data_IF_634402750420
#
_entry.id   IF_634402750420
#
_cell.length_a   1.000
_cell.length_b   1.000
_cell.length_c   1.000
_cell.angle_alpha   90.00
_cell.angle_beta   90.00
_cell.angle_gamma   90.00
#
_symmetry.space_group_name_H-M   'P 1'
#
loop_
_entity.id
_entity.type
_entity.pdbx_description
1 polymer ?
#
# COMPACT_ATOMS: atom_id res chain seq x y z
N UNK A 1 -24.40 6.15 -4.76
CA UNK A 1 -23.55 5.27 -4.15
C UNK A 1 -23.22 5.10 -5.50
N UNK A 2 -21.73 4.86 -5.47
CA UNK A 2 -21.11 4.93 -6.62
C UNK A 2 -21.42 3.34 -6.61
N UNK A 3 -21.36 3.29 -8.21
CA UNK A 3 -21.95 1.82 -8.76
C UNK A 3 -21.00 0.94 -9.81
N UNK A 4 -19.73 0.78 -8.71
CA UNK A 4 -18.82 -0.17 -9.33
C UNK A 4 -19.17 -1.30 -9.38
N UNK A 5 -18.36 -2.36 -9.88
CA UNK A 5 -18.81 -3.46 -10.42
C UNK A 5 -18.28 -4.06 -9.52
N UNK A 6 -17.06 -3.73 -8.61
CA UNK A 6 -16.88 -4.69 -7.58
C UNK A 6 -16.85 -3.69 -6.13
N UNK A 7 -16.82 -4.10 -5.00
CA UNK A 7 -17.42 -3.39 -3.82
C UNK A 7 -16.07 -3.40 -2.55
N UNK A 8 -16.26 -2.70 -1.76
CA UNK A 8 -15.01 -3.05 -0.96
C UNK A 8 -15.31 -4.48 -0.23
N UNK A 9 -16.24 -4.66 0.18
CA UNK A 9 -16.74 -6.20 0.62
C UNK A 9 -16.41 -7.06 0.11
N UNK A 10 -16.87 -7.19 -1.09
CA UNK A 10 -16.56 -8.41 -2.56
C UNK A 10 -15.10 -8.21 -1.75
N UNK A 11 -14.09 -7.20 -2.06
CA UNK A 11 -13.01 -7.29 -1.97
C UNK A 11 -11.86 -7.64 -0.57
N UNK A 12 -12.71 -7.76 0.29
CA UNK A 12 -12.46 -7.66 1.66
C UNK A 12 -11.76 -9.56 1.76
N UNK A 13 -12.27 -10.45 1.51
CA UNK A 13 -11.51 -11.56 1.52
C UNK A 13 -10.54 -12.23 0.68
N UNK A 14 -10.50 -11.03 -0.14
CA UNK A 14 -9.36 -11.68 -1.72
C UNK A 14 -7.78 -11.87 -1.30
N UNK A 15 -7.61 -12.51 -1.95
CA UNK A 15 -5.84 -12.99 -1.71
C UNK A 15 -5.36 -12.41 -3.35
N UNK A 16 -5.83 -12.32 -4.23
CA UNK A 16 -4.61 -11.86 -5.38
C UNK A 16 -4.34 -13.46 -6.59
N UNK A 17 -4.96 -14.17 -6.28
CA UNK A 17 -4.62 -15.39 -7.07
C UNK A 17 -5.39 -16.30 -7.85
N UNK A 18 -7.12 -15.50 -7.79
CA UNK A 18 -8.28 -15.86 -8.26
C UNK A 18 -8.21 -15.58 -9.87
N UNK A 19 -9.13 -15.85 -10.65
CA UNK A 19 -9.06 -15.96 -11.59
C UNK A 19 -9.50 -14.59 -12.32
N UNK A 20 -10.51 -14.13 -11.18
CA UNK A 20 -11.10 -12.81 -11.00
C UNK A 20 -10.34 -11.46 -10.53
N UNK A 21 -9.41 -11.70 -10.14
CA UNK A 21 -8.43 -10.59 -9.51
C UNK A 21 -7.72 -9.95 -10.79
N UNK A 22 -8.03 -10.28 -11.70
CA UNK A 22 -7.72 -10.09 -13.25
C UNK A 22 -8.71 -9.39 -14.11
N UNK A 23 -9.59 -9.61 -13.46
CA UNK A 23 -10.86 -8.41 -13.77
C UNK A 23 -11.01 -7.18 -13.23
N UNK A 24 -10.89 -7.10 -11.68
CA UNK A 24 -10.19 -5.85 -10.44
C UNK A 24 -9.36 -5.49 -11.12
N UNK A 25 -8.18 -5.81 -11.48
CA UNK A 25 -7.40 -5.06 -11.61
C UNK A 25 -7.30 -4.38 -13.06
N UNK A 26 -8.25 -5.01 -13.95
CA UNK A 26 -8.08 -4.47 -15.29
C UNK A 26 -9.45 -3.19 -14.98
N UNK A 27 -10.28 -3.59 -14.35
CA UNK A 27 -11.87 -2.40 -13.83
C UNK A 27 -10.73 -1.22 -12.68
N UNK A 28 -9.66 -1.34 -12.28
CA UNK A 28 -9.26 -0.43 -10.56
C UNK A 28 -8.06 0.35 -12.26
N UNK A 29 -7.62 -0.18 -13.08
CA UNK A 29 -6.83 0.58 -13.89
C UNK A 29 -8.24 1.58 -15.47
N UNK A 30 -9.28 0.93 -15.10
CA UNK A 30 -10.12 1.78 -16.24
C UNK A 30 -10.52 2.79 -14.89
N UNK A 31 -10.65 2.81 -13.57
CA UNK A 31 -10.96 4.36 -12.90
C UNK A 31 -10.30 5.85 -13.35
N UNK A 32 -10.40 6.98 -13.00
CA UNK A 32 -9.55 7.53 -13.35
C UNK A 32 -8.52 7.63 -12.06
N UNK A 33 -7.75 8.47 -11.81
CA UNK A 33 -6.75 8.01 -10.80
C UNK A 33 -6.91 8.11 -9.34
N UNK A 34 -7.69 9.41 -9.36
CA UNK A 34 -7.82 9.85 -8.11
C UNK A 34 -8.97 9.01 -7.12
N UNK A 35 -10.17 8.30 -7.99
CA UNK A 35 -10.97 7.50 -7.63
C UNK A 35 -9.89 6.20 -7.22
N UNK A 36 -8.98 5.91 -8.23
CA UNK A 36 -8.25 4.47 -7.93
C UNK A 36 -7.50 4.32 -6.50
N UNK A 37 -7.38 6.08 -6.19
CA UNK A 37 -6.42 6.56 -4.95
C UNK A 37 -7.23 6.21 -3.81
N UNK A 38 -8.43 6.66 -3.81
CA UNK A 38 -9.19 6.76 -2.61
C UNK A 38 -10.06 5.13 -2.53
N UNK A 39 -10.29 4.54 -3.26
CA UNK A 39 -10.47 3.32 -3.37
C UNK A 39 -9.73 2.16 -2.67
N UNK A 40 -8.42 2.47 -3.25
CA UNK A 40 -7.17 1.94 -2.77
C UNK A 40 -7.18 1.96 -0.77
N UNK A 41 -7.18 3.17 -0.44
CA UNK A 41 -7.54 3.35 0.50
C UNK A 41 -8.21 2.87 1.53
N UNK A 42 -9.31 2.76 1.27
CA UNK A 42 -10.81 2.60 1.47
C UNK A 42 -10.62 1.23 1.87
N UNK A 43 -9.88 0.46 1.03
CA UNK A 43 -9.83 -1.47 1.04
C UNK A 43 -8.64 -1.54 2.10
N UNK A 44 -7.65 -0.35 2.17
CA UNK A 44 -6.51 -1.09 3.01
C UNK A 44 -6.85 -1.86 4.24
N UNK A 45 -7.90 -0.68 5.22
CA UNK A 45 -8.40 -1.16 6.76
C UNK A 45 -9.07 -2.50 6.63
N UNK A 46 -9.72 -3.02 5.42
CA UNK A 46 -10.10 -4.27 5.24
C UNK A 46 -9.52 -5.52 5.00
N UNK A 47 -8.31 -5.01 4.09
CA UNK A 47 -7.82 -6.16 3.66
C UNK A 47 -6.17 -5.42 2.71
N UNK A 48 -5.18 -5.13 3.97
CA UNK A 48 -4.25 -4.35 3.34
C UNK A 48 -3.29 -5.08 2.45
N UNK A 49 -3.27 -6.69 2.41
CA UNK A 49 -2.22 -7.36 1.58
C UNK A 49 -3.24 -7.71 0.47
N UNK A 50 -4.51 -7.54 0.37
CA UNK A 50 -4.77 -7.51 -1.30
C UNK A 50 -4.94 -6.21 -1.39
N UNK A 51 -4.93 -4.82 -0.71
CA UNK A 51 -4.58 -3.35 -1.38
C UNK A 51 -3.21 -3.64 -2.19
N UNK A 52 -2.41 -4.07 -1.21
CA UNK A 52 -0.88 -3.65 -1.83
C UNK A 52 -0.26 -4.58 -3.13
N UNK A 53 -1.10 -5.94 -3.49
CA UNK A 53 -1.19 -6.27 -4.57
C UNK A 53 -2.02 -5.76 -5.90
N UNK A 54 -3.19 -5.07 -5.03
CA UNK A 54 -4.00 -3.89 -6.15
C UNK A 54 -2.75 -2.82 -6.58
N UNK A 55 -2.30 -2.55 -5.94
CA UNK A 55 -1.38 -1.15 -5.54
C UNK A 55 -0.21 -1.13 -7.12
N UNK A 56 0.42 -2.56 -6.56
CA UNK A 56 1.32 -2.66 -8.11
C UNK A 56 0.89 -2.85 -9.03
N UNK A 57 -0.73 -3.22 -9.59
CA UNK A 57 -1.49 -3.40 -10.81
C UNK A 57 -2.53 -1.73 -11.27
N UNK A 58 -2.47 -0.81 -10.37
CA UNK A 58 -2.85 0.26 -10.28
C UNK A 58 -2.86 1.28 -11.29
N UNK A 59 -1.08 1.10 -11.95
CA UNK A 59 -0.51 2.04 -12.42
C UNK A 59 -0.79 3.39 -12.68
N UNK A 60 -0.28 3.50 -10.73
CA UNK A 60 0.13 4.86 -10.41
C UNK A 60 1.07 5.95 -10.51
N UNK A 61 1.29 6.87 -10.70
CA UNK A 61 2.37 7.98 -10.55
C UNK A 61 3.17 7.86 -9.67
N UNK A 62 4.30 7.93 -9.70
CA UNK A 62 5.23 7.79 -8.40
C UNK A 62 4.25 9.32 -7.28
N UNK A 63 4.22 10.05 -7.30
CA UNK A 63 3.42 11.03 -6.94
C UNK A 63 2.29 10.23 -5.97
N UNK A 64 1.03 9.44 -6.32
CA UNK A 64 0.15 8.64 -5.84
C UNK A 64 0.53 7.52 -5.52
N UNK A 65 1.90 7.12 -5.57
CA UNK A 65 1.95 5.81 -4.21
C UNK A 65 3.11 6.22 -3.06
N UNK A 66 4.05 7.63 -3.46
CA UNK A 66 4.26 8.39 -2.32
C UNK A 66 3.17 8.61 -1.27
N UNK A 67 2.27 9.49 -1.85
CA UNK A 67 1.02 9.79 -0.73
C UNK A 67 0.58 8.01 -0.52
N UNK A 68 0.26 7.62 -0.96
CA UNK A 68 -0.23 6.04 -0.47
C UNK A 68 0.24 5.53 0.72
N UNK A 69 1.89 5.64 0.13
CA UNK A 69 2.89 5.24 1.43
C UNK A 69 2.79 5.94 2.87
N UNK A 70 2.67 7.03 2.28
CA UNK A 70 3.05 8.41 3.34
C UNK A 70 1.58 7.93 4.30
N UNK A 71 0.25 7.77 3.90
CA UNK A 71 -1.15 7.15 4.58
C UNK A 71 -1.08 6.32 5.54
N UNK A 72 -0.80 5.29 4.66
CA UNK A 72 -0.54 4.27 5.29
C UNK A 72 0.56 3.69 6.81
N UNK A 73 1.78 5.06 6.26
CA UNK A 73 2.60 4.74 7.21
C UNK A 73 2.12 5.47 9.01
N UNK A 74 1.23 6.64 8.71
CA UNK A 74 1.05 6.90 9.20
C UNK A 74 -0.52 6.39 10.28
N UNK A 75 -1.43 5.15 9.39
CA UNK A 75 -2.34 5.16 9.98
C UNK A 75 -2.72 3.34 9.43
N UNK A 76 -1.49 3.01 8.83
CA UNK A 76 -1.65 1.28 9.27
C UNK A 76 -1.44 0.56 10.20
N UNK A 77 -1.72 -0.66 10.13
CA UNK A 77 -1.15 -1.62 11.33
C UNK A 77 0.04 -2.05 11.04
N UNK A 78 0.78 -2.18 12.25
CA UNK A 78 2.30 -2.36 12.44
C UNK A 78 2.36 -3.98 11.74
N UNK A 79 1.54 -4.48 11.48
CA UNK A 79 1.21 -5.89 10.71
C UNK A 79 1.61 -5.58 9.38
N UNK A 80 1.36 -4.93 9.19
CA UNK A 80 1.56 -4.44 7.61
C UNK A 80 2.93 -3.96 7.57
N UNK A 81 4.06 -4.18 7.69
CA UNK A 81 5.38 -3.72 7.62
C UNK A 81 6.29 -4.19 6.53
N UNK A 82 6.12 -5.45 7.05
CA UNK A 82 7.04 -6.73 5.85
C UNK A 82 6.77 -6.26 4.14
N UNK A 83 5.37 -6.24 4.97
CA UNK A 83 4.16 -6.01 3.15
C UNK A 83 4.34 -4.89 2.57
N UNK A 84 4.33 -3.77 3.22
CA UNK A 84 4.68 -2.15 2.60
C UNK A 84 6.78 -2.06 2.16
N UNK A 85 7.06 -2.66 2.68
CA UNK A 85 8.67 -3.03 2.42
C UNK A 85 8.97 -3.80 1.14
N UNK A 86 8.15 -5.04 1.48
CA UNK A 86 8.25 -5.91 -0.23
C UNK A 86 7.02 -5.52 -1.10
N UNK A 87 6.09 -4.92 -0.90
CA UNK A 87 5.75 -3.69 -2.01
C UNK A 87 5.85 -2.83 -2.96
N UNK A 88 5.93 -1.78 -1.63
CA UNK A 88 6.30 -0.36 -2.33
C UNK A 88 7.65 -0.06 -2.16
N UNK A 89 8.33 -0.89 -1.56
CA UNK A 89 9.83 -0.36 -2.20
C UNK A 89 10.92 -0.71 -3.45
N UNK A 90 10.03 -2.03 -3.90
CA UNK A 90 10.34 -2.14 -5.49
C UNK A 90 9.44 -0.76 -6.53
N UNK A 91 8.43 -0.21 -5.68
CA UNK A 91 7.59 0.72 -6.93
C UNK A 91 8.00 2.52 -6.71
N UNK A 92 8.45 2.35 -5.69
CA UNK A 92 9.44 3.93 -5.36
C UNK A 92 10.93 3.85 -5.63
N UNK A 93 11.68 2.94 -5.80
CA UNK A 93 12.96 2.50 -5.26
C UNK A 93 13.16 2.38 -3.86
N UNK A 94 14.28 2.17 -3.38
CA UNK A 94 15.03 1.73 -1.93
C UNK A 94 15.02 2.79 -1.60
N UNK A 95 15.93 3.77 -2.11
CA UNK A 95 16.41 5.11 -1.30
C UNK A 95 15.23 5.83 -0.93
N UNK A 96 14.41 6.14 -1.83
CA UNK A 96 13.52 6.94 -1.61
C UNK A 96 11.72 6.89 -0.88
N UNK A 97 11.59 5.09 -0.68
CA UNK A 97 11.20 4.73 0.34
C UNK A 97 11.57 4.74 1.37
N UNK A 98 12.91 4.50 1.58
CA UNK A 98 13.34 4.59 3.38
C UNK A 98 13.16 6.25 3.12
N UNK A 99 13.67 7.05 2.70
CA UNK A 99 13.35 8.58 2.70
C UNK A 99 12.03 8.76 3.55
N UNK A 100 10.90 8.34 2.60
CA UNK A 100 10.17 8.43 2.94
C UNK A 100 9.39 7.93 4.65
N UNK A 101 9.68 6.87 4.74
CA UNK A 101 9.24 6.26 5.73
C UNK A 101 10.72 7.12 7.21
N UNK A 102 11.07 7.27 7.03
CA UNK A 102 12.53 8.13 8.28
C UNK A 102 11.80 9.78 8.09
N UNK A 103 11.05 10.67 7.22
CA UNK A 103 10.10 11.26 7.32
C UNK A 103 9.04 11.43 8.03
N UNK A 104 8.30 10.64 8.31
CA UNK A 104 7.47 9.87 8.79
C UNK A 104 7.18 10.02 9.99
N UNK A 105 5.75 10.14 10.72
CA UNK A 105 5.32 10.17 12.08
C UNK A 105 5.29 8.69 12.19
N UNK A 106 6.00 7.72 12.01
CA UNK A 106 5.40 6.33 12.79
C UNK A 106 4.90 6.25 14.17
N UNK A 107 4.74 5.09 14.30
CA UNK A 107 3.93 4.66 15.50
C UNK A 107 5.27 3.84 15.97
N UNK A 108 5.43 4.15 17.29
CA UNK A 108 6.76 3.03 18.04
C UNK A 108 6.76 1.66 17.59
N UNK A 109 5.32 0.77 17.45
CA UNK A 109 5.24 -0.42 16.41
C UNK A 109 5.58 -0.48 15.39
N UNK A 110 5.24 0.42 14.52
CA UNK A 110 5.45 0.56 12.80
C UNK A 110 6.82 0.72 12.82
N UNK A 111 7.48 1.31 13.42
CA UNK A 111 9.31 1.95 13.61
C UNK A 111 10.05 0.56 14.00
N UNK A 112 9.50 0.20 15.15
CA UNK A 112 10.16 -1.44 15.80
C UNK A 112 9.73 -2.57 14.21
N UNK A 113 8.75 -2.44 13.98
CA UNK A 113 8.62 -3.58 13.15
C UNK A 113 9.41 -3.04 11.24
N UNK A 114 9.13 -2.24 11.35
CA UNK A 114 10.26 -2.11 9.60
C UNK A 114 11.81 -2.04 10.10
N UNK A 115 12.32 -1.93 11.64
CA UNK A 115 13.43 -1.44 11.80
C UNK A 115 13.72 -3.90 12.10
N UNK A 116 12.52 -4.07 12.40
CA UNK A 116 12.88 -5.59 12.15
C UNK A 116 12.75 -6.40 10.81
N UNK A 117 12.06 -5.93 10.25
CA UNK A 117 11.86 -6.20 8.69
C UNK A 117 13.02 -6.13 7.99
N UNK A 118 13.64 -4.90 7.99
CA UNK A 118 14.61 -4.29 6.97
C UNK A 118 16.34 -4.58 7.86
N UNK A 119 16.01 -4.99 8.92
CA UNK A 119 17.72 -4.93 9.61
C UNK A 119 17.81 -3.86 10.40
N UNK A 120 17.33 -2.32 10.61
CA UNK A 120 17.53 -1.52 11.07
C UNK A 120 18.14 -0.27 10.02
N UNK A 121 17.51 -0.53 8.98
CA UNK A 121 17.72 -0.02 7.99
C UNK A 121 17.14 1.58 8.14
N UNK A 122 15.92 1.41 8.74
CA UNK A 122 14.66 2.81 9.15
C UNK A 122 15.99 3.87 9.94
N UNK A 123 16.49 3.16 10.81
CA UNK A 123 17.37 3.94 11.95
C UNK A 123 18.97 4.45 11.59
N UNK A 124 19.63 3.56 10.86
CA UNK A 124 20.72 3.17 10.41
C UNK A 124 21.10 4.51 8.91
N UNK A 125 20.00 5.00 8.38
CA UNK A 125 19.97 5.48 7.01
C UNK A 125 20.07 7.35 7.36
N UNK A 126 18.99 7.79 8.74
CA UNK A 126 18.03 8.54 8.47
C UNK A 126 17.97 8.80 10.32
N UNK A 127 18.92 8.25 11.56
CA UNK A 127 19.04 8.31 12.89
C UNK A 127 19.99 9.60 13.68
#
# INVERSE_FOLDING_TARGET
MDNYPFTLEQLASRTGTHPMDKQVRNWLVSLPRAERVDFLKRLWPMNYKYTLVLVQAAQLSWQENEHLLRHWLRLGQHNAAENLIQRMEPTLGEKRFWQIASEEKLSAAMRDFMNYHSHGRLDSHFG
#
